data_IF_141275375248
#
_entry.id   IF_141275375248
#
_cell.length_a   1.000
_cell.length_b   1.000
_cell.length_c   1.000
_cell.angle_alpha   90.00
_cell.angle_beta   90.00
_cell.angle_gamma   90.00
#
_symmetry.space_group_name_H-M   'P 1'
#
loop_
_entity.id
_entity.type
_entity.pdbx_description
1 polymer ?
#
# COMPACT_ATOMS: atom_id res chain seq x y z
N UNK A 1 26.99 -11.50 15.76
CA UNK A 1 26.57 -11.10 15.25
C UNK A 1 25.28 -11.66 14.55
N UNK A 2 24.58 -10.67 14.37
CA UNK A 2 23.01 -11.53 13.42
C UNK A 2 23.39 -12.33 12.21
N UNK A 3 23.24 -13.29 12.02
CA UNK A 3 22.93 -13.78 10.79
C UNK A 3 22.34 -13.34 9.76
N UNK A 4 22.85 -12.07 8.38
CA UNK A 4 21.51 -11.72 7.94
C UNK A 4 21.40 -12.89 6.62
N UNK A 5 20.37 -13.27 6.12
CA UNK A 5 19.47 -13.97 5.09
C UNK A 5 19.05 -13.22 4.03
N UNK A 6 19.28 -13.94 3.02
CA UNK A 6 18.94 -13.14 1.51
C UNK A 6 17.36 -13.52 1.85
N UNK A 7 16.37 -12.34 1.43
CA UNK A 7 14.81 -12.49 0.82
C UNK A 7 14.41 -12.40 -0.03
N UNK A 8 15.24 -12.27 -1.25
CA UNK A 8 15.09 -12.26 -2.99
C UNK A 8 15.47 -10.97 -2.96
N UNK A 9 15.84 -10.73 -4.81
CA UNK A 9 16.57 -9.68 -5.18
C UNK A 9 17.54 -8.99 -4.40
N UNK A 10 18.33 -9.82 -4.21
CA UNK A 10 19.59 -9.39 -3.57
C UNK A 10 19.24 -8.80 -2.02
N UNK A 11 18.38 -8.33 -1.52
CA UNK A 11 18.07 -8.13 -0.40
C UNK A 11 18.19 -8.97 0.62
N UNK A 12 19.18 -8.41 1.85
CA UNK A 12 19.71 -8.92 2.58
C UNK A 12 19.54 -8.62 4.51
N UNK A 13 18.36 -9.69 5.21
CA UNK A 13 17.62 -8.64 6.36
C UNK A 13 17.92 -9.55 8.01
N UNK A 14 17.59 -9.23 8.66
CA UNK A 14 17.70 -10.81 10.23
C UNK A 14 16.23 -10.35 10.57
N UNK A 15 16.01 -11.64 11.47
CA UNK A 15 14.47 -11.71 11.95
C UNK A 15 13.98 -10.77 12.30
N UNK A 16 12.65 -10.85 12.39
CA UNK A 16 11.92 -9.41 12.74
C UNK A 16 12.55 -8.35 12.32
N UNK A 17 13.36 -7.73 11.45
CA UNK A 17 14.05 -6.22 11.82
C UNK A 17 13.97 -6.20 9.76
N UNK A 18 12.72 -6.64 9.05
CA UNK A 18 12.36 -5.86 8.06
C UNK A 18 12.39 -4.16 7.92
N UNK A 19 12.80 -3.49 6.54
CA UNK A 19 13.01 -2.18 6.61
C UNK A 19 12.81 -1.92 5.20
N UNK A 20 12.28 -1.52 4.60
CA UNK A 20 12.47 -0.76 3.43
C UNK A 20 13.25 0.31 3.25
N UNK A 21 14.14 0.61 3.50
CA UNK A 21 15.88 1.36 3.39
C UNK A 21 16.62 0.74 2.56
N UNK A 22 17.47 0.91 2.69
CA UNK A 22 18.88 0.48 1.74
C UNK A 22 18.41 -0.12 0.71
N UNK A 23 19.08 -1.19 0.77
CA UNK A 23 18.34 -2.19 -0.60
C UNK A 23 17.40 -2.66 -0.87
N UNK A 24 16.77 -2.55 0.33
CA UNK A 24 14.83 -2.67 -0.20
C UNK A 24 14.26 -1.29 -0.88
N UNK A 25 15.08 -0.45 -0.68
CA UNK A 25 14.74 0.61 -1.50
C UNK A 25 15.46 0.31 -2.56
N UNK A 26 16.21 0.21 -2.89
CA UNK A 26 17.20 0.16 -4.23
C UNK A 26 16.06 -0.67 -5.66
N UNK A 27 15.84 -1.80 -4.76
CA UNK A 27 15.18 -3.07 -5.94
C UNK A 27 13.75 -3.11 -5.20
N UNK A 28 13.21 -1.72 -5.38
CA UNK A 28 11.44 -2.49 -4.39
C UNK A 28 10.39 -2.78 -5.82
N UNK A 29 10.68 -1.52 -7.14
CA UNK A 29 9.78 -2.16 -8.15
C UNK A 29 10.00 -3.90 -8.35
N UNK A 30 10.59 -3.74 -8.68
CA UNK A 30 11.48 -5.35 -8.91
C UNK A 30 10.86 -6.16 -7.82
N UNK A 31 11.20 -6.60 -6.39
CA UNK A 31 10.67 -7.06 -5.39
C UNK A 31 9.61 -6.70 -5.17
N UNK A 32 8.66 -5.94 -5.33
CA UNK A 32 7.27 -5.76 -4.93
C UNK A 32 6.57 -6.30 -6.01
N UNK A 33 6.47 -6.55 -7.28
CA UNK A 33 5.48 -7.00 -8.24
C UNK A 33 6.12 -8.30 -8.25
N UNK A 34 7.08 -8.94 -8.02
CA UNK A 34 7.14 -10.50 -7.17
C UNK A 34 6.60 -11.42 -6.22
N UNK A 35 6.55 -10.10 -5.30
CA UNK A 35 5.93 -11.06 -3.97
C UNK A 35 4.67 -10.35 -3.74
N UNK A 36 4.00 -9.21 -4.26
CA UNK A 36 2.46 -8.75 -4.16
C UNK A 36 1.76 -9.36 -5.26
N UNK A 37 0.70 -10.13 -5.48
CA UNK A 37 -0.13 -10.97 -6.79
C UNK A 37 -0.96 -9.55 -7.47
N UNK A 38 -1.29 -9.47 -8.45
CA UNK A 38 -1.80 -8.36 -9.36
C UNK A 38 -1.51 -6.85 -8.89
N UNK A 39 0.02 -6.68 -8.91
CA UNK A 39 0.49 -5.80 -8.03
C UNK A 39 0.11 -4.58 -9.36
N UNK A 40 0.52 -4.90 -10.76
CA UNK A 40 0.14 -3.81 -11.83
C UNK A 40 -1.39 -3.41 -11.90
N UNK A 41 -1.80 -4.81 -11.89
CA UNK A 41 -3.74 -4.56 -12.41
C UNK A 41 -3.91 -3.95 -10.78
N UNK A 42 -3.41 -3.86 -9.91
CA UNK A 42 -4.26 -3.06 -8.50
C UNK A 42 -3.98 -1.65 -9.18
N UNK A 43 -2.74 -1.25 -9.45
CA UNK A 43 -2.80 0.30 -10.29
C UNK A 43 -3.41 0.38 -11.14
N UNK A 44 -3.78 -0.38 -12.14
CA UNK A 44 -4.39 0.19 -13.49
C UNK A 44 -5.94 0.04 -12.93
N UNK A 45 -6.27 -0.33 -12.11
CA UNK A 45 -7.79 -0.23 -11.17
C UNK A 45 -7.55 0.39 -10.35
N UNK A 46 -6.81 0.83 -9.55
CA UNK A 46 -6.83 2.14 -8.79
C UNK A 46 -6.86 3.65 -10.47
N UNK A 47 -6.41 3.73 -11.35
CA UNK A 47 -6.34 4.58 -12.33
C UNK A 47 -7.80 4.47 -12.69
N UNK A 48 -8.62 3.72 -13.16
CA UNK A 48 -9.84 3.86 -13.70
C UNK A 48 -10.77 3.92 -12.76
N UNK A 49 -10.81 3.84 -11.38
CA UNK A 49 -11.77 4.75 -10.50
C UNK A 49 -11.52 6.05 -9.96
N UNK A 50 -10.15 6.09 -10.28
CA UNK A 50 -9.77 7.56 -10.13
C UNK A 50 -10.40 9.02 -10.72
N UNK A 51 -11.01 8.45 -11.89
CA UNK A 51 -12.03 8.75 -12.77
C UNK A 51 -13.40 9.21 -12.56
N UNK A 52 -14.06 8.90 -11.08
CA UNK A 52 -14.88 9.21 -10.52
C UNK A 52 -14.91 10.13 -9.57
N UNK A 53 -13.73 10.38 -9.06
CA UNK A 53 -13.15 11.12 -7.85
C UNK A 53 -12.80 12.30 -8.32
N UNK A 54 -11.84 12.23 -9.39
CA UNK A 54 -10.43 13.29 -9.58
C UNK A 54 -11.31 14.19 -10.76
N UNK A 55 -11.62 15.77 -10.24
CA UNK A 55 -12.17 16.62 -11.10
C UNK A 55 -10.86 18.08 -10.86
N UNK A 56 -11.50 18.74 -11.99
CA UNK A 56 -10.63 19.87 -12.19
C UNK A 56 -10.29 20.81 -10.14
N UNK A 57 -9.47 20.84 -9.83
CA UNK A 57 -9.06 21.54 -8.26
C UNK A 57 -9.46 20.28 -7.61
N UNK A 58 -9.19 18.70 -7.67
CA UNK A 58 -9.18 17.51 -6.65
C UNK A 58 -8.11 17.18 -6.31
N UNK A 59 -7.92 17.06 -4.85
CA UNK A 59 -6.73 16.79 -4.47
C UNK A 59 -6.66 14.95 -4.01
N UNK A 60 -5.51 14.43 -4.74
CA UNK A 60 -5.39 12.87 -4.09
C UNK A 60 -3.91 12.69 -3.56
N UNK A 61 -4.56 11.95 -2.75
CA UNK A 61 -3.46 11.59 -1.62
C UNK A 61 -2.87 9.75 -2.05
N UNK A 62 -1.40 9.71 -1.91
CA UNK A 62 -0.98 8.20 -1.83
C UNK A 62 -0.36 7.90 -0.97
N UNK A 63 -1.09 7.25 0.70
CA UNK A 63 -0.19 6.85 1.10
C UNK A 63 0.78 6.16 1.42
N UNK A 64 2.01 5.92 1.46
CA UNK A 64 3.12 4.97 1.54
C UNK A 64 3.76 5.25 -0.43
N UNK A 65 3.46 6.50 -0.56
CA UNK A 65 3.61 6.69 -2.07
C UNK A 65 4.87 5.77 -2.82
N UNK A 66 5.80 5.04 -2.05
CA UNK A 66 7.45 4.47 -2.30
C UNK A 66 8.47 5.11 -3.30
N UNK A 67 8.37 4.74 -4.67
CA UNK A 67 8.58 5.10 -5.71
C UNK A 67 8.31 5.79 -6.70
N UNK A 68 7.16 6.11 -6.35
CA UNK A 68 5.98 7.03 -7.18
C UNK A 68 4.94 6.61 -8.46
N UNK A 69 5.45 5.76 -8.19
CA UNK A 69 5.16 4.85 -9.75
C UNK A 69 3.30 4.66 -10.39
N UNK A 70 2.50 4.76 -8.81
CA UNK A 70 1.04 4.72 -9.01
C UNK A 70 0.97 6.13 -9.15
N UNK A 71 1.70 6.89 -8.50
CA UNK A 71 1.46 8.75 -8.95
C UNK A 71 1.61 9.30 -10.05
N UNK A 72 2.85 8.56 -10.75
CA UNK A 72 2.91 8.69 -12.15
C UNK A 72 1.90 8.46 -13.18
N UNK A 73 1.27 7.30 -13.42
CA UNK A 73 0.44 6.29 -13.60
C UNK A 73 -0.95 7.10 -13.57
N UNK A 74 -1.66 7.39 -12.08
CA UNK A 74 -2.70 8.59 -11.76
C UNK A 74 -2.43 10.00 -12.62
N UNK A 75 -1.34 10.54 -12.12
CA UNK A 75 -1.20 11.52 -12.85
C UNK A 75 -1.24 11.48 -14.85
N UNK A 76 -1.03 10.52 -15.31
CA UNK A 76 -1.15 10.59 -17.16
C UNK A 76 -2.53 10.05 -17.26
N UNK A 77 -3.35 9.65 -15.83
CA UNK A 77 -4.69 8.89 -16.50
C UNK A 77 -5.49 10.11 -16.56
N UNK A 78 -4.85 11.73 -15.67
CA UNK A 78 -5.74 12.87 -15.62
C UNK A 78 -5.25 13.94 -16.05
N UNK A 79 -4.09 13.84 -16.64
CA UNK A 79 -3.75 14.39 -17.87
C UNK A 79 -3.90 15.88 -18.37
N UNK A 80 -5.26 16.04 -18.96
CA UNK A 80 -5.98 16.80 -19.02
C UNK A 80 -7.07 17.47 -17.81
N UNK A 81 -6.58 17.54 -16.43
CA UNK A 81 -7.80 17.65 -15.11
C UNK A 81 -6.30 18.54 -14.39
N UNK A 82 -6.48 19.72 -13.53
CA UNK A 82 -5.85 20.27 -12.74
C UNK A 82 -6.08 19.84 -11.31
N UNK A 83 -5.16 18.37 -11.30
CA UNK A 83 -5.57 17.80 -10.14
C UNK A 83 -3.75 17.83 -9.54
N UNK A 84 -3.96 18.12 -8.31
CA UNK A 84 -2.89 17.95 -7.41
C UNK A 84 -3.23 16.42 -6.41
N UNK A 85 -1.64 16.17 -6.73
CA UNK A 85 -0.75 14.63 -6.22
C UNK A 85 -0.61 15.24 -5.07
N UNK A 86 -0.40 14.56 -3.58
CA UNK A 86 0.34 13.95 -2.65
C UNK A 86 0.97 12.99 -2.24
N UNK A 87 1.87 12.99 -2.45
CA UNK A 87 2.52 11.17 -1.98
C UNK A 87 3.54 11.55 -0.79
N UNK A 88 2.81 10.40 0.42
CA UNK A 88 3.86 11.06 1.22
C UNK A 88 4.57 9.11 1.86
N UNK A 89 5.28 8.93 2.21
CA UNK A 89 6.50 8.20 2.64
C UNK A 89 7.15 8.09 3.52
N UNK A 90 7.38 7.11 4.92
CA UNK A 90 8.29 7.98 5.59
C UNK A 90 10.09 7.57 5.60
N UNK A 91 9.96 6.71 4.45
CA UNK A 91 11.63 6.35 3.63
C UNK A 91 11.86 7.33 3.30
N UNK A 92 13.11 8.19 3.86
CA UNK A 92 13.72 9.06 2.70
C UNK A 92 13.82 8.67 1.14
N UNK A 93 14.54 7.51 1.18
CA UNK A 93 15.07 6.66 -0.08
C UNK A 93 13.94 6.78 -1.00
N UNK A 94 12.69 6.27 -0.65
CA UNK A 94 11.60 6.33 -1.44
C UNK A 94 11.02 7.52 -1.64
N UNK A 95 10.81 8.29 -1.25
CA UNK A 95 10.87 10.10 -1.10
C UNK A 95 11.70 10.50 -2.47
N UNK A 96 13.00 9.94 -2.32
CA UNK A 96 14.21 11.05 -3.34
C UNK A 96 13.75 10.24 -4.72
N UNK A 97 13.76 8.54 -4.79
CA UNK A 97 13.26 8.04 -5.91
C UNK A 97 11.77 8.49 -6.75
N UNK A 98 11.22 8.48 -5.62
CA UNK A 98 9.94 9.62 -6.05
C UNK A 98 9.69 10.75 -6.96
N UNK A 99 10.88 11.79 -6.52
CA UNK A 99 11.06 13.08 -6.89
C UNK A 99 11.76 12.52 -8.57
N UNK A 100 12.93 11.94 -8.19
CA UNK A 100 13.49 11.17 -9.32
C UNK A 100 12.62 11.14 -11.20
N UNK A 101 11.79 9.83 -10.17
CA UNK A 101 10.89 9.37 -11.32
C UNK A 101 10.08 10.35 -11.65
N UNK A 102 8.97 11.10 -10.94
CA UNK A 102 8.08 12.35 -11.39
C UNK A 102 8.69 13.85 -11.67
N UNK A 103 10.15 13.80 -11.62
CA UNK A 103 10.45 15.26 -12.08
C UNK A 103 10.20 16.27 -12.72
N UNK A 104 9.40 15.42 -13.91
CA UNK A 104 8.72 16.21 -14.63
C UNK A 104 7.29 17.03 -14.78
N UNK A 105 6.92 16.26 -13.66
CA UNK A 105 5.27 16.01 -13.18
C UNK A 105 4.85 17.23 -12.18
N UNK A 106 4.74 18.51 -12.68
CA UNK A 106 4.43 20.21 -11.65
C UNK A 106 3.14 19.56 -11.02
N UNK A 107 2.51 19.04 -10.89
CA UNK A 107 1.21 18.73 -10.16
C UNK A 107 1.02 18.06 -8.69
N UNK A 108 2.48 17.19 -9.18
CA UNK A 108 2.69 15.91 -8.07
C UNK A 108 3.98 16.10 -6.77
N UNK A 109 3.37 16.49 -5.79
CA UNK A 109 4.65 16.81 -4.71
C UNK A 109 4.40 15.31 -3.81
N UNK A 110 5.54 15.06 -3.09
CA UNK A 110 6.58 14.22 -2.38
C UNK A 110 7.16 14.75 -0.98
N UNK A 111 6.36 14.19 -0.04
CA UNK A 111 6.73 14.67 1.40
C UNK A 111 7.32 13.39 2.14
N UNK A 112 8.21 13.61 2.59
CA UNK A 112 8.89 12.68 3.80
C UNK A 112 8.07 13.06 4.80
N UNK A 113 6.57 11.66 5.60
CA UNK A 113 6.23 11.99 6.53
C UNK A 113 5.55 10.79 7.15
N UNK A 114 5.50 10.90 8.54
CA UNK A 114 5.31 9.89 9.24
C UNK A 114 3.34 10.01 9.29
N UNK A 115 2.87 9.39 8.36
CA UNK A 115 1.12 9.47 8.54
C UNK A 115 0.23 9.71 9.84
N UNK A 116 0.99 9.11 10.73
CA UNK A 116 0.79 9.26 12.24
C UNK A 116 -0.01 10.73 12.76
N UNK A 117 1.58 11.75 12.50
CA UNK A 117 1.72 13.13 12.31
C UNK A 117 1.64 14.05 11.38
N UNK A 118 1.07 13.36 10.31
CA UNK A 118 0.48 14.45 9.14
C UNK A 118 -0.25 14.73 8.73
N UNK A 119 -0.71 16.26 8.95
CA UNK A 119 -1.82 17.16 8.83
C UNK A 119 -2.47 16.96 7.05
N UNK A 120 -3.67 16.04 7.42
CA UNK A 120 -4.58 15.79 5.83
C UNK A 120 -4.97 17.64 5.43
N UNK A 121 -5.47 17.63 4.41
CA UNK A 121 -6.23 18.87 3.84
C UNK A 121 -7.18 18.01 3.07
N UNK A 122 -8.38 18.63 2.89
CA UNK A 122 -9.64 18.38 2.20
C UNK A 122 -9.33 17.76 0.83
N UNK A 123 -9.78 16.52 0.31
CA UNK A 123 -9.24 15.62 -0.24
C UNK A 123 -10.13 14.52 -1.22
N UNK A 124 -10.15 14.67 -2.57
CA UNK A 124 -11.34 13.80 -3.64
C UNK A 124 -10.86 12.21 -3.31
N UNK A 125 -9.96 12.14 -3.08
CA UNK A 125 -9.29 10.69 -3.22
C UNK A 125 -8.12 10.44 -2.29
N UNK A 126 -8.21 9.12 -1.45
CA UNK A 126 -7.17 8.95 -1.04
C UNK A 126 -6.99 7.47 -1.36
N UNK A 127 -5.25 7.11 -1.35
CA UNK A 127 -5.03 6.06 -2.22
C UNK A 127 -4.00 5.47 -0.80
N UNK A 128 -4.32 4.08 0.14
CA UNK A 128 -3.43 3.38 0.51
C UNK A 128 -2.97 2.25 0.29
N UNK A 129 -2.20 1.41 -0.67
CA UNK A 129 -1.90 0.78 -1.49
C UNK A 129 -0.80 -0.68 -0.50
N UNK A 130 -0.92 -1.21 0.21
CA UNK A 130 -0.38 -2.18 0.89
C UNK A 130 0.17 -1.52 1.97
N UNK A 131 -0.01 -1.00 2.86
CA UNK A 131 0.76 0.23 3.89
C UNK A 131 -0.37 0.05 5.16
N UNK A 132 -1.41 -0.02 5.48
CA UNK A 132 -2.03 -0.49 6.83
C UNK A 132 -1.09 -1.30 7.75
N UNK A 133 -1.19 -2.57 7.11
CA UNK A 133 -0.76 -3.80 7.51
C UNK A 133 1.04 -3.77 8.05
N UNK A 134 1.73 -2.34 7.82
CA UNK A 134 2.84 -1.73 8.56
C UNK A 134 2.44 -0.82 9.76
N UNK A 135 1.59 0.04 9.88
CA UNK A 135 0.82 0.39 11.08
C UNK A 135 0.69 -0.34 11.67
N UNK A 136 1.27 0.34 13.43
CA UNK A 136 0.66 -1.09 14.11
C UNK A 136 -0.52 -0.37 14.95
N UNK A 137 -1.27 -1.72 15.22
CA UNK A 137 -2.50 -2.36 15.04
C UNK A 137 -3.02 -1.31 15.85
N UNK A 138 -2.64 -0.70 17.23
CA UNK A 138 -3.20 0.12 18.17
C UNK A 138 -3.48 1.40 17.39
N UNK A 139 -3.02 2.03 16.39
CA UNK A 139 -2.93 3.46 15.32
C UNK A 139 -3.70 3.40 14.58
N UNK A 140 -4.51 2.04 14.13
CA UNK A 140 -5.19 1.92 12.74
C UNK A 140 -6.48 2.48 12.75
N UNK A 141 -7.23 2.53 13.65
CA UNK A 141 -8.23 3.22 14.02
C UNK A 141 -8.41 4.87 13.78
N UNK A 142 -7.18 5.34 14.56
CA UNK A 142 -7.16 6.77 14.87
C UNK A 142 -6.43 7.24 12.85
N UNK A 143 -5.87 6.35 12.90
CA UNK A 143 -5.62 6.47 11.23
C UNK A 143 -6.59 6.92 10.17
N UNK A 144 -7.52 5.92 10.04
CA UNK A 144 -8.65 5.61 9.39
C UNK A 144 -10.30 6.55 9.70
N UNK A 145 -10.04 7.35 10.63
CA UNK A 145 -10.81 8.53 11.02
C UNK A 145 -10.19 9.33 10.63
N UNK A 146 -9.12 9.91 10.42
CA UNK A 146 -8.25 10.72 10.30
C UNK A 146 -8.53 11.03 8.32
N UNK A 147 -8.12 9.62 7.49
CA UNK A 147 -8.73 9.24 6.52
C UNK A 147 -10.30 10.07 5.85
N UNK A 148 -11.23 9.72 6.97
CA UNK A 148 -12.51 9.75 7.07
C UNK A 148 -12.66 11.20 6.89
N UNK A 149 -11.99 12.13 8.08
CA UNK A 149 -12.31 13.67 8.30
C UNK A 149 -11.89 14.33 6.91
N UNK A 150 -10.43 13.46 6.72
CA UNK A 150 -9.87 14.44 5.48
C UNK A 150 -10.78 14.20 4.02
N UNK A 151 -11.77 13.39 3.84
CA UNK A 151 -12.32 13.22 2.72
C UNK A 151 -12.98 14.62 2.55
N UNK A 152 -13.73 15.60 1.47
CA UNK A 152 -14.63 15.61 0.87
C UNK A 152 -16.04 14.51 0.85
N UNK A 153 -16.98 15.02 1.05
CA UNK A 153 -18.37 14.56 0.92
C UNK A 153 -18.39 13.63 -0.85
N UNK A 154 -18.49 12.47 -0.56
CA UNK A 154 -18.50 12.18 -2.00
C UNK A 154 -17.45 11.73 -2.26
N UNK A 155 -16.24 11.98 -1.81
CA UNK A 155 -14.49 11.46 -1.81
C UNK A 155 -14.44 10.07 -1.66
N UNK A 156 -13.16 9.70 -2.34
CA UNK A 156 -13.07 8.24 -2.11
C UNK A 156 -12.03 7.78 -1.38
N UNK A 157 -11.82 6.83 -0.69
CA UNK A 157 -10.51 5.73 -0.02
C UNK A 157 -10.36 4.37 -0.52
N UNK A 158 -9.46 4.34 -1.44
CA UNK A 158 -9.45 3.10 -2.13
C UNK A 158 -7.84 2.44 -1.06
N UNK A 159 -8.21 1.13 -0.52
CA UNK A 159 -7.61 0.78 0.87
C UNK A 159 -7.35 -1.09 -0.15
N UNK A 160 -5.99 -1.10 -0.50
CA UNK A 160 -5.32 -2.45 -0.67
C UNK A 160 -4.04 -3.07 0.52
N UNK A 161 -4.22 -4.47 1.23
CA UNK A 161 -4.29 -4.91 1.77
C UNK A 161 -3.65 -6.42 1.78
N UNK A 162 -2.82 -7.21 2.15
CA UNK A 162 -3.05 -8.35 2.59
C UNK A 162 -3.43 -8.68 3.87
N UNK A 163 -4.50 -9.74 3.52
CA UNK A 163 -5.37 -10.16 4.81
C UNK A 163 -5.22 -11.65 5.09
N UNK A 164 -5.76 -11.90 6.47
CA UNK A 164 -5.61 -13.26 7.03
C UNK A 164 -7.06 -13.77 6.97
N UNK A 165 -6.74 -15.31 7.14
CA UNK A 165 -7.77 -16.26 6.58
C UNK A 165 -9.21 -15.59 7.45
N UNK A 166 -10.34 -16.14 7.67
CA UNK A 166 -10.77 -16.29 8.22
C UNK A 166 -10.91 -17.03 9.61
N UNK A 167 -10.35 -17.96 9.76
CA UNK A 167 -9.68 -19.19 10.42
C UNK A 167 -8.54 -20.14 10.18
N UNK A 168 -7.94 -20.86 10.91
CA UNK A 168 -6.67 -21.50 10.84
C UNK A 168 -6.55 -22.42 9.51
N UNK A 169 -7.95 -23.35 9.00
CA UNK A 169 -8.09 -23.78 8.02
C UNK A 169 -7.43 -23.32 6.71
N UNK A 170 -8.30 -21.83 6.51
CA UNK A 170 -8.32 -21.41 5.49
C UNK A 170 -6.97 -20.28 5.47
N UNK A 171 -6.53 -19.74 6.74
CA UNK A 171 -5.07 -19.43 6.29
C UNK A 171 -4.23 -20.02 6.03
N UNK A 172 -4.27 -21.53 6.38
CA UNK A 172 -3.42 -22.37 5.85
C UNK A 172 -3.12 -22.45 4.29
N UNK A 173 -4.49 -22.65 3.73
CA UNK A 173 -4.53 -23.46 2.29
C UNK A 173 -3.97 -21.77 1.71
N UNK A 174 -4.69 -20.40 2.58
CA UNK A 174 -3.70 -18.85 1.51
C UNK A 174 -2.16 -18.71 1.75
N UNK A 175 -1.62 -19.22 2.88
CA UNK A 175 -0.18 -19.33 3.28
C UNK A 175 0.46 -20.54 1.80
N UNK A 176 -0.41 -21.61 1.85
CA UNK A 176 0.27 -22.48 0.87
C UNK A 176 0.08 -22.14 -0.59
N UNK A 177 -0.88 -21.54 -0.75
CA UNK A 177 -1.36 -21.37 -2.46
C UNK A 177 -0.56 -19.84 -2.24
N UNK A 178 0.12 -18.54 -1.53
CA UNK A 178 1.14 -17.66 -1.48
C UNK A 178 2.29 -18.38 -1.60
N UNK A 179 2.52 -19.07 -0.54
CA UNK A 179 4.07 -19.94 -0.84
C UNK A 179 4.43 -20.11 -2.78
N UNK A 180 3.67 -20.85 -2.90
CA UNK A 180 3.56 -21.67 -4.31
C UNK A 180 3.60 -20.71 -5.47
N UNK A 181 2.84 -19.29 -5.61
CA UNK A 181 2.90 -18.13 -6.40
C UNK A 181 4.37 -17.71 -6.05
N UNK A 182 5.42 -17.63 -4.76
CA UNK A 182 6.64 -17.13 -4.74
C UNK A 182 7.20 -17.99 -5.16
N UNK A 183 7.35 -19.07 -4.91
CA UNK A 183 8.02 -20.51 -6.07
C UNK A 183 8.07 -19.99 -7.31
N UNK A 184 7.05 -19.67 -8.04
CA UNK A 184 6.94 -19.56 -9.53
C UNK A 184 7.06 -18.14 -9.81
N UNK A 185 7.50 -17.17 -9.28
CA UNK A 185 8.20 -15.97 -9.31
C UNK A 185 9.53 -15.97 -9.42
N UNK A 186 10.18 -17.24 -8.93
CA UNK A 186 11.64 -17.27 -8.85
C UNK A 186 12.57 -17.37 -7.53
N UNK A 187 11.50 -17.35 -6.47
CA UNK A 187 12.12 -17.64 -4.76
C UNK A 187 12.71 -18.62 -4.92
N UNK A 188 13.73 -18.63 -3.79
CA UNK A 188 13.85 -20.31 -3.43
C UNK A 188 13.32 -20.17 -1.80
N UNK A 189 13.23 -21.70 -1.44
CA UNK A 189 12.67 -21.87 -0.02
C UNK A 189 13.16 -20.97 0.89
N UNK A 190 14.11 -20.97 0.86
CA UNK A 190 15.49 -20.90 1.75
C UNK A 190 15.06 -19.03 1.85
N UNK A 191 14.96 -17.90 0.84
CA UNK A 191 14.65 -16.53 0.59
C UNK A 191 13.16 -16.27 1.00
N UNK A 192 11.55 -17.67 0.90
CA UNK A 192 10.56 -17.49 1.00
C UNK A 192 10.66 -17.32 2.62
N UNK A 193 11.27 -18.79 3.48
CA UNK A 193 11.15 -18.03 5.07
C UNK A 193 12.09 -17.48 5.55
N UNK A 194 13.19 -17.21 5.14
CA UNK A 194 14.12 -15.75 5.68
C UNK A 194 12.62 -14.80 5.62
N UNK A 195 12.20 -14.48 4.26
CA UNK A 195 11.24 -13.37 4.23
C UNK A 195 10.14 -13.68 5.45
N UNK A 196 9.60 -14.54 5.52
CA UNK A 196 8.29 -14.64 6.60
C UNK A 196 8.90 -14.02 7.99
N UNK A 197 10.32 -14.62 8.17
CA UNK A 197 10.75 -13.95 9.38
C UNK A 197 10.95 -12.82 9.64
N UNK A 198 11.71 -12.06 8.66
CA UNK A 198 12.10 -11.14 9.12
C UNK A 198 10.53 -9.59 9.10
N UNK A 199 9.90 -10.53 8.43
CA UNK A 199 8.35 -9.60 8.51
C UNK A 199 7.75 -9.94 9.94
N UNK A 200 8.19 -11.18 10.96
CA UNK A 200 7.13 -10.99 12.42
C UNK A 200 7.25 -9.95 12.99
N UNK A 201 6.29 -9.03 13.46
CA UNK A 201 5.96 -8.10 13.95
C UNK A 201 5.96 -6.84 13.27
N UNK A 202 6.60 -7.04 11.84
CA UNK A 202 6.55 -5.55 11.11
C UNK A 202 5.99 -5.68 10.01
N UNK A 203 4.64 -6.97 9.64
CA UNK A 203 3.79 -6.94 8.58
C UNK A 203 2.85 -7.74 9.24
N UNK A 204 1.74 -7.20 9.91
CA UNK A 204 0.67 -7.57 10.53
C UNK A 204 -0.93 -7.04 10.00
N UNK A 205 -0.83 -8.15 9.48
CA UNK A 205 -2.70 -8.36 8.46
C UNK A 205 -3.41 -8.46 9.47
N UNK A 206 -4.37 -7.50 8.93
CA UNK A 206 -5.74 -7.39 9.52
C UNK A 206 -6.37 -8.65 8.85
N UNK A 207 -7.50 -9.81 8.97
CA UNK A 207 -8.45 -10.24 8.18
C UNK A 207 -9.54 -9.46 7.15
N UNK A 208 -10.08 -9.69 6.75
CA UNK A 208 -11.44 -8.61 5.63
C UNK A 208 -11.84 -8.04 6.39
N UNK A 209 -12.90 -8.67 7.38
CA UNK A 209 -13.94 -8.63 8.34
C UNK A 209 -12.93 -7.42 9.33
N UNK A 210 -11.92 -7.37 10.02
CA UNK A 210 -11.15 -6.27 10.47
C UNK A 210 -10.83 -5.08 9.79
N UNK A 211 -10.38 -5.28 8.35
CA UNK A 211 -10.66 -4.06 7.67
C UNK A 211 -11.61 -3.25 7.38
N UNK A 212 -12.96 -3.91 7.03
CA UNK A 212 -13.96 -3.51 6.87
C UNK A 212 -14.81 -2.92 8.26
N UNK A 213 -14.43 -3.45 9.23
CA UNK A 213 -14.69 -2.74 10.39
C UNK A 213 -13.98 -1.51 10.95
N UNK A 214 -12.84 -1.31 10.96
CA UNK A 214 -11.92 -0.18 10.98
C UNK A 214 -12.57 0.91 10.00
N UNK A 215 -13.10 0.60 8.73
CA UNK A 215 -13.63 1.77 7.33
C UNK A 215 -15.01 1.86 8.66
N UNK A 216 -15.98 0.63 8.79
CA UNK A 216 -17.36 1.27 9.46
C UNK A 216 -17.22 1.87 10.91
N UNK A 217 -15.97 1.75 11.80
CA UNK A 217 -15.87 2.38 12.40
C UNK A 217 -15.64 3.73 12.69
N UNK A 218 -15.15 4.65 11.51
CA UNK A 218 -14.48 5.66 11.19
C UNK A 218 -15.61 6.21 10.31
N UNK A 219 -16.34 5.84 9.88
CA UNK A 219 -18.09 6.69 9.32
C UNK A 219 -18.35 6.17 8.12
N UNK A 220 -17.14 4.97 7.14
CA UNK A 220 -17.99 4.66 6.04
C UNK A 220 -18.68 3.77 5.94
N UNK A 221 -20.09 4.02 5.33
CA UNK A 221 -20.97 3.41 5.26
C UNK A 221 -21.03 2.54 3.71
N UNK A 222 -20.70 3.05 2.26
CA UNK A 222 -20.77 2.72 1.68
C UNK A 222 -19.38 2.03 0.85
N UNK A 223 -19.16 1.02 1.55
CA UNK A 223 -17.72 -0.12 1.59
C UNK A 223 -18.09 -1.43 -0.06
N UNK A 224 -16.80 -1.43 -0.71
CA UNK A 224 -17.31 -2.27 -1.09
C UNK A 224 -15.75 -3.05 -1.91
N UNK A 225 -15.64 -5.04 -1.69
CA UNK A 225 -14.31 -5.11 -2.68
C UNK A 225 -14.09 -5.26 -3.81
N UNK A 226 -13.21 -4.79 -4.29
CA UNK A 226 -13.24 -4.25 -5.70
C UNK A 226 -11.94 -5.30 -6.44
N UNK A 227 -11.19 -6.07 -5.43
CA UNK A 227 -10.06 -7.09 -6.54
C UNK A 227 -10.20 -7.70 -4.83
N UNK A 228 -9.79 -9.26 -4.91
CA UNK A 228 -9.40 -10.34 -4.64
C UNK A 228 -8.43 -11.25 -4.80
N UNK A 229 -7.49 -11.40 -4.53
CA UNK A 229 -6.72 -12.58 -4.89
C UNK A 229 -5.65 -13.44 -3.71
N UNK A 230 -6.39 -14.25 -3.22
CA UNK A 230 -5.83 -15.65 -2.14
C UNK A 230 -6.19 -14.50 -0.93
N UNK A 231 -4.62 -13.45 -0.59
CA UNK A 231 -4.80 -13.17 0.68
C UNK A 231 -4.59 -11.87 0.77
N UNK A 232 -4.80 -10.98 -0.81
CA UNK A 232 -4.69 -9.75 -1.35
C UNK A 232 -5.95 -9.01 -1.40
N UNK A 233 -6.55 -8.36 -1.33
CA UNK A 233 -7.80 -7.93 -1.06
C UNK A 233 -7.88 -5.84 -1.09
N UNK A 234 -8.71 -5.54 -2.09
CA UNK A 234 -8.77 -4.13 -2.85
C UNK A 234 -10.01 -3.24 -2.04
N UNK A 235 -10.13 -2.59 -1.75
CA UNK A 235 -11.49 -2.04 -1.11
C UNK A 235 -11.64 -0.70 -1.67
N UNK A 236 -13.04 -0.24 -2.40
CA UNK A 236 -13.30 1.17 -2.57
C UNK A 236 -14.15 1.48 -0.97
N UNK A 237 -14.32 2.58 -0.58
CA UNK A 237 -14.75 3.14 0.68
C UNK A 237 -15.16 4.34 0.31
N UNK A 238 -16.55 4.86 0.10
CA UNK A 238 -16.94 6.25 -0.31
C UNK A 238 -17.55 6.68 1.31
N UNK A 239 -17.47 8.45 1.19
CA UNK A 239 -17.80 9.16 2.71
C UNK A 239 -19.11 9.86 1.86
#
# INVERSE_FOLDING_TARGET
MSKKDLVGNSIATENANWTFAGEACENFDDHVSKSVPLYGIGHELICRISDFFLRNNSLCYDLGCSTGELMQKLHQRVENRKVRFVGLDCEKGMIQKAREKCQDLKTVEFQEANLLDYKFEKADLIVSYYVMQFIPARNRQLLFDRMYEALNWGGGLLLFEKVRGPDARFQDMMSTIYTDFKLDKGYTSEEIIAKTRSLKGVLDPFSTNGNLDLLKRAGFEDTMTIMKYVCFEGFLAIK
#
